data_IF_592536146683
#
_entry.id   IF_592536146683
#
_cell.length_a   1.000
_cell.length_b   1.000
_cell.length_c   1.000
_cell.angle_alpha   90.00
_cell.angle_beta   90.00
_cell.angle_gamma   90.00
#
_symmetry.space_group_name_H-M   'P 1'
#
loop_
_entity.id
_entity.type
_entity.pdbx_description
1 polymer ?
#
# COMPACT_ATOMS: atom_id res chain seq x y z
N UNK A 1 2.91 -19.65 18.39
CA UNK A 1 4.31 -18.73 17.55
C UNK A 1 4.87 -20.15 16.87
N UNK A 2 4.51 -21.18 17.10
CA UNK A 2 5.54 -22.55 15.66
C UNK A 2 4.39 -22.24 14.86
N UNK A 3 2.95 -22.06 14.38
CA UNK A 3 2.19 -22.14 13.55
C UNK A 3 2.59 -20.90 12.12
N UNK A 4 2.89 -19.74 12.66
CA UNK A 4 3.42 -19.00 11.21
C UNK A 4 4.76 -19.77 11.06
N UNK A 5 5.96 -20.03 11.36
CA UNK A 5 7.10 -20.35 11.41
C UNK A 5 6.79 -21.84 10.17
N UNK A 6 5.95 -22.67 10.64
CA UNK A 6 5.48 -23.89 9.87
C UNK A 6 4.74 -23.05 8.44
N UNK A 7 4.32 -22.12 8.30
CA UNK A 7 3.40 -21.78 7.27
C UNK A 7 4.19 -21.34 6.62
N UNK A 8 5.33 -20.73 6.76
CA UNK A 8 6.55 -20.03 6.02
C UNK A 8 6.84 -21.06 5.07
N UNK A 9 7.84 -22.03 5.94
CA UNK A 9 8.60 -23.25 5.54
C UNK A 9 7.95 -23.96 4.49
N UNK A 10 6.21 -24.04 4.72
CA UNK A 10 4.96 -24.76 3.69
C UNK A 10 5.22 -24.36 2.20
N UNK A 11 4.58 -22.52 2.30
CA UNK A 11 4.75 -21.89 1.20
C UNK A 11 5.76 -21.65 0.48
N UNK A 12 7.28 -21.85 1.62
CA UNK A 12 8.09 -20.99 0.37
C UNK A 12 8.84 -21.78 -0.79
N UNK A 13 8.14 -22.87 -0.83
CA UNK A 13 8.43 -24.04 -2.65
C UNK A 13 7.37 -23.18 -3.57
N UNK A 14 6.62 -22.71 -3.21
CA UNK A 14 5.61 -22.00 -4.29
C UNK A 14 6.28 -20.76 -5.03
N UNK A 15 7.12 -19.95 -4.71
CA UNK A 15 7.70 -19.58 -5.62
C UNK A 15 9.10 -20.25 -6.57
N UNK A 16 9.52 -21.48 -6.23
CA UNK A 16 10.69 -22.39 -7.37
C UNK A 16 9.83 -23.05 -7.88
N UNK A 17 8.36 -23.37 -7.86
CA UNK A 17 7.60 -23.82 -8.47
C UNK A 17 7.00 -23.21 -9.84
N UNK A 18 6.62 -21.73 -9.35
CA UNK A 18 6.13 -20.53 -10.22
C UNK A 18 7.26 -20.33 -11.48
N UNK A 19 6.88 -20.02 -12.63
CA UNK A 19 7.86 -19.38 -13.74
C UNK A 19 8.91 -17.91 -13.10
N UNK A 20 10.38 -18.02 -13.41
CA UNK A 20 10.76 -17.02 -12.66
C UNK A 20 10.37 -15.99 -13.74
N UNK A 21 10.10 -16.11 -15.14
CA UNK A 21 9.00 -14.51 -15.95
C UNK A 21 7.78 -14.01 -15.47
N UNK A 22 7.56 -14.57 -14.17
CA UNK A 22 6.31 -14.07 -13.67
C UNK A 22 6.96 -13.25 -12.51
N UNK A 23 7.52 -13.10 -12.00
CA UNK A 23 8.56 -12.68 -10.80
C UNK A 23 7.54 -12.61 -9.99
N UNK A 24 7.37 -13.94 -9.38
CA UNK A 24 6.70 -13.82 -8.06
C UNK A 24 7.78 -13.23 -6.86
N UNK A 25 6.48 -12.88 -6.36
CA UNK A 25 7.23 -12.71 -4.53
C UNK A 25 6.09 -12.78 -3.40
N UNK A 26 6.46 -13.28 -2.17
CA UNK A 26 6.04 -13.90 -1.39
C UNK A 26 6.00 -12.84 -0.25
N UNK A 27 4.67 -12.69 0.40
CA UNK A 27 4.79 -11.86 1.91
C UNK A 27 3.98 -12.44 2.28
N UNK A 28 4.47 -13.65 3.52
CA UNK A 28 3.49 -14.34 4.24
C UNK A 28 2.47 -15.23 3.20
N UNK A 29 1.38 -14.92 3.34
CA UNK A 29 0.03 -15.28 2.78
C UNK A 29 -0.09 -14.80 0.92
N UNK A 30 0.48 -13.47 1.28
CA UNK A 30 0.26 -12.81 0.18
C UNK A 30 1.44 -12.53 -1.18
N UNK A 31 0.75 -13.60 -2.22
CA UNK A 31 1.16 -13.52 -3.46
C UNK A 31 1.15 -12.36 -4.63
N UNK A 32 1.90 -12.08 -4.70
CA UNK A 32 2.30 -11.25 -6.23
C UNK A 32 2.97 -11.85 -7.14
N UNK A 33 2.19 -11.72 -8.57
CA UNK A 33 3.22 -12.32 -9.60
C UNK A 33 3.23 -10.69 -10.76
N UNK A 34 4.55 -10.25 -11.48
CA UNK A 34 4.56 -9.25 -12.37
C UNK A 34 4.90 -10.10 -13.41
N UNK A 35 4.47 -8.78 -14.28
CA UNK A 35 5.17 -9.17 -15.63
C UNK A 35 5.21 -7.71 -16.71
N UNK A 36 6.50 -7.89 -16.69
CA UNK A 36 7.15 -6.46 -17.54
C UNK A 36 6.66 -6.32 -18.80
N UNK A 37 5.99 -5.08 -19.33
CA UNK A 37 5.51 -5.43 -20.60
C UNK A 37 6.54 -4.72 -21.26
N UNK A 38 7.68 -4.95 -21.64
CA UNK A 38 8.85 -4.45 -22.58
C UNK A 38 7.81 -4.28 -24.13
N UNK A 39 7.72 -3.52 -24.62
CA UNK A 39 7.26 -3.25 -25.83
C UNK A 39 8.85 -4.19 -27.19
N UNK A 40 8.38 -5.33 -27.73
CA UNK A 40 8.91 -5.72 -28.45
C UNK A 40 9.19 -4.86 -29.91
N UNK A 41 9.94 -4.18 -29.93
CA UNK A 41 10.39 -2.84 -31.62
C UNK A 41 10.40 -4.30 -32.58
N UNK A 42 10.15 -5.61 -32.69
CA UNK A 42 10.91 -6.19 -34.03
C UNK A 42 9.60 -7.49 -34.32
N UNK A 43 8.63 -7.61 -33.66
CA UNK A 43 7.81 -8.80 -34.31
C UNK A 43 6.27 -8.37 -34.51
N UNK A 44 5.56 -8.66 -35.47
CA UNK A 44 4.00 -8.32 -35.64
C UNK A 44 3.06 -8.68 -34.60
N UNK A 45 3.49 -9.17 -33.08
CA UNK A 45 2.59 -9.26 -32.08
C UNK A 45 3.21 -8.83 -30.69
N UNK A 46 3.41 -7.70 -30.05
CA UNK A 46 4.00 -7.47 -28.95
C UNK A 46 3.53 -8.01 -28.14
N UNK A 47 1.94 -8.28 -28.18
CA UNK A 47 0.85 -8.53 -27.21
C UNK A 47 0.82 -9.48 -26.51
N UNK A 48 1.27 -10.68 -26.94
CA UNK A 48 1.23 -12.03 -26.25
C UNK A 48 1.96 -12.88 -25.29
N UNK A 49 3.22 -12.30 -25.18
CA UNK A 49 3.98 -13.14 -24.39
C UNK A 49 3.87 -12.71 -23.29
N UNK A 50 3.75 -11.48 -22.53
CA UNK A 50 3.46 -11.22 -21.35
C UNK A 50 2.25 -11.38 -20.37
N UNK A 51 1.02 -11.56 -20.98
CA UNK A 51 0.01 -12.36 -20.71
C UNK A 51 -0.26 -13.59 -20.84
N UNK A 52 0.53 -14.59 -21.63
CA UNK A 52 0.50 -15.47 -21.92
C UNK A 52 1.19 -15.96 -20.64
N UNK A 53 2.24 -15.44 -20.19
CA UNK A 53 3.05 -15.89 -19.29
C UNK A 53 2.97 -16.09 -17.78
N UNK A 54 1.84 -14.91 -17.48
CA UNK A 54 1.22 -14.19 -15.99
C UNK A 54 0.30 -15.67 -16.39
N UNK A 55 -0.62 -15.86 -17.08
CA UNK A 55 -1.74 -17.20 -17.08
C UNK A 55 -1.52 -18.53 -17.10
N UNK A 56 0.61 -18.84 -17.34
CA UNK A 56 1.16 -19.96 -17.16
C UNK A 56 1.76 -19.99 -15.73
N UNK A 57 1.84 -18.80 -15.16
CA UNK A 57 2.25 -18.61 -13.53
C UNK A 57 1.10 -18.70 -12.78
N UNK A 58 0.01 -18.55 -13.64
CA UNK A 58 -1.85 -19.29 -12.70
C UNK A 58 -1.93 -19.91 -12.89
N UNK A 59 -1.87 -20.75 -13.60
CA UNK A 59 -2.21 -22.60 -14.01
C UNK A 59 -1.29 -23.19 -13.27
N UNK A 60 0.14 -22.69 -12.55
CA UNK A 60 0.92 -23.74 -12.01
C UNK A 60 0.92 -23.42 -10.71
N UNK A 61 0.04 -22.01 -10.22
CA UNK A 61 -0.36 -21.55 -8.86
C UNK A 61 -1.25 -22.87 -8.75
N UNK A 62 -2.29 -22.50 -9.54
CA UNK A 62 -3.62 -23.63 -9.50
C UNK A 62 -2.89 -25.34 -9.15
N UNK A 63 -2.21 -25.69 -9.88
CA UNK A 63 -1.56 -26.95 -10.17
C UNK A 63 -0.85 -27.30 -8.63
N UNK A 64 -0.40 -26.40 -8.14
CA UNK A 64 0.41 -26.76 -6.70
C UNK A 64 -0.81 -26.45 -5.34
N UNK A 65 -1.75 -25.27 -5.61
CA UNK A 65 -2.50 -25.42 -4.90
C UNK A 65 -3.60 -26.29 -4.81
N UNK A 66 -3.72 -27.13 -5.58
CA UNK A 66 -4.50 -28.88 -5.62
C UNK A 66 -3.53 -30.05 -4.85
N UNK A 67 -1.85 -29.88 -5.21
CA UNK A 67 -1.26 -30.74 -4.82
C UNK A 67 -0.91 -30.31 -3.32
N UNK A 68 -0.87 -29.48 -3.11
CA UNK A 68 -0.45 -29.19 -1.53
C UNK A 68 -1.83 -28.87 -0.88
N UNK A 69 -2.90 -29.10 -1.13
CA UNK A 69 -4.50 -28.76 -0.54
C UNK A 69 -4.30 -27.55 0.16
N UNK A 70 -3.80 -26.12 -0.41
CA UNK A 70 -3.98 -24.61 0.09
C UNK A 70 -4.71 -23.82 -0.94
N UNK A 71 -6.18 -23.72 -0.64
CA UNK A 71 -6.92 -22.96 -1.23
C UNK A 71 -6.87 -21.31 -1.08
N UNK A 72 -6.75 -20.79 -2.86
CA UNK A 72 -6.73 -19.43 -2.99
C UNK A 72 -7.54 -19.18 -3.62
N UNK A 73 -7.92 -18.08 -2.33
CA UNK A 73 -9.23 -17.15 -2.19
C UNK A 73 -9.35 -16.46 -3.44
N UNK A 74 -9.98 -16.30 -4.86
CA UNK A 74 -10.55 -15.77 -5.64
C UNK A 74 -11.01 -14.68 -5.53
N UNK A 75 -11.85 -14.51 -4.64
CA UNK A 75 -12.80 -13.10 -4.18
C UNK A 75 -11.89 -11.88 -4.05
N UNK A 76 -10.38 -12.67 -3.35
CA UNK A 76 -9.72 -11.56 -3.28
C UNK A 76 -8.23 -11.38 -4.12
N UNK A 77 -8.21 -12.19 -5.37
CA UNK A 77 -7.71 -12.09 -6.22
C UNK A 77 -7.96 -10.82 -7.35
N UNK A 78 -7.21 -10.27 -7.70
CA UNK A 78 -6.91 -8.65 -8.65
C UNK A 78 -6.07 -8.50 -9.55
N UNK A 79 -6.00 -8.29 -10.92
CA UNK A 79 -5.47 -7.65 -11.90
C UNK A 79 -5.39 -6.13 -11.44
N UNK A 80 -3.87 -5.58 -11.49
CA UNK A 80 -4.11 -4.25 -11.31
C UNK A 80 -3.05 -4.29 -12.10
N UNK A 81 -3.72 -3.00 -13.60
CA UNK A 81 -2.58 -2.81 -14.81
C UNK A 81 -2.14 -1.39 -14.64
N UNK A 82 -0.69 -1.52 -14.32
CA UNK A 82 0.09 -0.17 -14.26
C UNK A 82 0.24 0.48 -15.40
N UNK A 83 0.23 1.53 -16.19
CA UNK A 83 -0.07 2.40 -17.53
C UNK A 83 -0.46 3.52 -17.33
N UNK A 84 0.76 4.28 -17.79
CA UNK A 84 0.29 6.17 -18.36
C UNK A 84 -0.16 6.07 -19.88
N UNK A 85 -0.89 5.32 -20.05
CA UNK A 85 -2.07 4.93 -21.27
C UNK A 85 -3.04 5.64 -21.03
N UNK A 86 -3.95 6.28 -22.04
CA UNK A 86 -5.15 6.75 -21.48
C UNK A 86 -5.83 5.58 -21.67
N UNK A 87 -5.56 4.77 -22.17
CA UNK A 87 -6.69 3.42 -22.34
C UNK A 87 -5.91 2.44 -22.37
N UNK A 88 -5.75 1.32 -21.24
CA UNK A 88 -5.01 0.54 -21.33
C UNK A 88 -5.91 -0.95 -21.99
N UNK A 89 -5.33 -1.81 -22.92
CA UNK A 89 -5.93 -2.74 -23.45
C UNK A 89 -6.53 -3.53 -22.04
N UNK A 90 -7.52 -3.70 -21.67
CA UNK A 90 -8.13 -4.94 -20.32
C UNK A 90 -7.42 -6.05 -21.48
N UNK A 91 -6.92 -7.02 -20.13
CA UNK A 91 -6.79 -8.40 -20.11
C UNK A 91 -7.73 -9.01 -19.06
N UNK A 92 -7.82 -10.54 -19.94
CA UNK A 92 -8.76 -11.45 -18.97
C UNK A 92 -7.54 -12.50 -18.58
N UNK A 93 -7.44 -12.59 -17.39
CA UNK A 93 -6.92 -13.57 -16.41
C UNK A 93 -8.15 -14.92 -15.85
N UNK A 94 -7.45 -16.03 -16.42
CA UNK A 94 -8.63 -16.63 -15.14
C UNK A 94 -7.35 -17.84 -13.97
N UNK A 95 -8.29 -17.95 -13.38
CA UNK A 95 -7.79 -19.01 -12.55
C UNK A 95 -8.77 -20.04 -11.76
N UNK A 96 -8.22 -21.70 -11.98
CA UNK A 96 -9.55 -22.47 -11.74
C UNK A 96 -10.62 -22.27 -12.95
N UNK A 97 -10.80 -21.73 -13.57
CA UNK A 97 -12.08 -21.35 -14.49
C UNK A 97 -12.72 -20.03 -14.53
N UNK A 98 -12.33 -19.64 -13.04
CA UNK A 98 -13.30 -18.20 -12.77
C UNK A 98 -12.49 -17.03 -12.81
N UNK A 99 -12.99 -15.51 -13.71
CA UNK A 99 -12.02 -14.53 -14.05
C UNK A 99 -11.71 -13.83 -13.12
N UNK A 100 -10.36 -13.63 -13.07
CA UNK A 100 -10.02 -12.85 -11.63
C UNK A 100 -10.38 -11.00 -12.42
N UNK A 101 -10.67 -10.39 -10.99
CA UNK A 101 -11.25 -8.98 -11.87
C UNK A 101 -10.10 -7.97 -11.92
N UNK A 102 -10.56 -7.52 -13.18
CA UNK A 102 -9.21 -5.86 -13.10
C UNK A 102 -9.95 -4.71 -12.50
N UNK A 103 -8.63 -4.06 -11.60
CA UNK A 103 -9.01 -3.27 -10.56
C UNK A 103 -8.58 -2.09 -11.17
N UNK A 104 -9.02 -1.03 -10.70
CA UNK A 104 -7.98 0.59 -11.10
C UNK A 104 -7.27 0.74 -9.78
N UNK A 105 -7.63 -0.22 -8.67
CA UNK A 105 -6.41 0.15 -7.43
C UNK A 105 -6.90 -1.30 -6.25
N UNK A 106 -5.74 -1.59 -6.07
CA UNK A 106 -5.79 -2.02 -5.15
C UNK A 106 -5.23 -1.89 -3.85
N UNK A 107 -5.18 -2.70 -2.69
CA UNK A 107 -4.58 -2.62 -1.43
C UNK A 107 -3.41 -3.38 -1.34
N UNK A 108 -2.03 -3.10 -1.25
CA UNK A 108 -0.80 -3.93 -0.88
C UNK A 108 -0.05 -3.55 0.38
N UNK A 109 -0.13 -4.47 0.76
CA UNK A 109 0.64 -4.33 2.37
C UNK A 109 -0.10 -3.23 2.71
N UNK A 110 -0.92 -2.88 3.01
CA UNK A 110 -1.08 -1.41 3.80
C UNK A 110 -1.21 -0.14 2.88
N UNK A 111 -0.99 0.03 1.92
CA UNK A 111 -0.57 0.89 0.46
C UNK A 111 -1.63 0.78 -0.40
N UNK A 112 -2.50 2.04 -0.66
CA UNK A 112 -3.44 1.82 -1.73
C UNK A 112 -2.43 1.92 -3.00
N UNK A 113 -2.62 1.21 -3.80
CA UNK A 113 -1.80 1.10 -4.86
C UNK A 113 -2.80 1.70 -6.23
N UNK A 114 -2.73 2.68 -7.06
CA UNK A 114 -3.53 2.98 -8.52
C UNK A 114 -3.01 2.54 -9.27
N UNK A 115 -3.68 2.68 -10.63
CA UNK A 115 -3.07 2.37 -11.45
C UNK A 115 -1.78 3.06 -12.72
N UNK A 116 -1.81 4.61 -11.75
CA UNK A 116 -0.87 5.33 -12.03
C UNK A 116 0.03 5.75 -11.39
N UNK A 117 0.10 5.26 -10.45
CA UNK A 117 0.70 5.00 -9.32
C UNK A 117 0.66 6.83 -8.64
N UNK A 118 -0.26 7.22 -8.76
CA UNK A 118 -0.33 8.45 -8.14
C UNK A 118 -0.13 8.51 -6.33
N UNK A 119 -0.93 7.59 -5.84
CA UNK A 119 -0.83 7.47 -4.34
C UNK A 119 -1.75 8.68 -3.86
N UNK A 120 -2.30 9.47 -4.64
CA UNK A 120 -3.11 10.56 -3.68
C UNK A 120 -4.00 10.02 -2.67
N UNK A 121 -5.06 8.75 -3.46
CA UNK A 121 -5.75 8.30 -2.83
C UNK A 121 -5.81 7.86 -1.51
N UNK A 122 -4.72 6.87 -1.40
CA UNK A 122 -4.05 6.49 -0.78
C UNK A 122 -3.82 7.64 0.62
N UNK A 123 -2.68 8.96 0.11
CA UNK A 123 -2.69 9.68 1.12
C UNK A 123 -4.02 10.03 1.62
N UNK A 124 -5.12 10.54 1.25
CA UNK A 124 -6.56 11.19 1.27
C UNK A 124 -7.01 10.02 2.55
N UNK A 125 -7.14 8.75 2.32
CA UNK A 125 -7.51 7.63 3.34
C UNK A 125 -6.20 7.73 4.25
N UNK A 126 -5.07 7.62 4.34
CA UNK A 126 -4.31 7.84 5.70
C UNK A 126 -4.68 9.14 6.18
N UNK A 127 -4.66 10.52 5.56
CA UNK A 127 -4.81 11.80 6.75
C UNK A 127 -6.14 11.61 7.28
N UNK A 128 -7.00 11.12 5.95
CA UNK A 128 -8.97 11.03 6.88
C UNK A 128 -8.47 9.82 8.49
N UNK A 129 -7.68 9.11 8.59
CA UNK A 129 -7.38 8.15 9.37
C UNK A 129 -6.41 8.52 10.74
N UNK A 130 -5.78 9.40 10.13
CA UNK A 130 -5.05 10.35 11.36
C UNK A 130 -5.58 11.43 12.14
N UNK A 131 -6.79 12.21 10.99
CA UNK A 131 -7.16 13.10 11.82
C UNK A 131 -8.29 12.52 12.91
N UNK A 132 -8.92 11.59 12.64
CA UNK A 132 -9.87 10.73 13.38
C UNK A 132 -8.72 10.30 14.90
N UNK A 133 -8.18 10.35 14.79
CA UNK A 133 -7.16 9.10 15.87
C UNK A 133 -6.81 10.73 16.47
N UNK A 134 -6.66 11.56 15.71
CA UNK A 134 -5.99 12.81 16.67
C UNK A 134 -7.18 13.65 17.48
N UNK A 135 -8.50 13.37 16.70
CA UNK A 135 -9.56 13.93 17.23
C UNK A 135 -9.96 12.76 18.62
N UNK A 136 -9.40 11.62 18.37
CA UNK A 136 -9.65 10.94 19.68
C UNK A 136 -8.82 11.05 20.99
N UNK A 137 -7.52 11.54 20.67
CA UNK A 137 -6.23 12.10 21.66
C UNK A 137 -7.12 13.12 22.31
N UNK A 138 -7.46 13.92 21.18
CA UNK A 138 -7.98 15.29 22.03
C UNK A 138 -9.42 15.48 23.21
N UNK A 139 -10.28 13.88 22.67
CA UNK A 139 -11.14 14.12 23.35
C UNK A 139 -10.85 12.56 24.36
N UNK A 140 -9.92 11.96 24.46
CA UNK A 140 -9.99 10.78 25.47
C UNK A 140 -8.63 11.21 26.86
N UNK A 141 -7.63 12.23 26.32
CA UNK A 141 -6.69 12.80 27.50
C UNK A 141 -7.52 13.60 28.00
N UNK A 142 -7.61 13.99 29.16
CA UNK A 142 -8.39 14.76 29.88
C UNK A 142 -7.31 15.92 30.47
N UNK A 143 -6.27 15.21 30.69
CA UNK A 143 -4.97 15.99 30.87
C UNK A 143 -4.46 16.44 29.10
N UNK A 144 -4.38 18.00 29.62
CA UNK A 144 -3.77 19.03 28.54
C UNK A 144 -2.27 19.43 28.53
N UNK A 145 -1.89 18.42 29.24
CA UNK A 145 -0.53 18.80 29.41
C UNK A 145 0.49 18.45 28.06
N UNK A 146 1.40 19.45 27.64
CA UNK A 146 1.52 19.19 25.98
C UNK A 146 2.58 18.21 25.98
N UNK A 147 3.68 17.56 26.78
CA UNK A 147 4.25 16.53 26.88
C UNK A 147 3.29 15.52 26.54
N UNK A 148 2.56 14.97 27.25
CA UNK A 148 1.46 13.86 27.18
C UNK A 148 1.09 14.16 26.00
N UNK A 149 0.39 15.20 25.21
CA UNK A 149 -0.57 15.09 23.89
C UNK A 149 0.56 14.80 22.86
N UNK A 150 1.50 15.40 22.71
CA UNK A 150 2.56 15.45 22.10
C UNK A 150 3.14 13.70 21.98
N UNK A 151 3.64 12.87 23.12
CA UNK A 151 3.72 11.89 22.99
C UNK A 151 2.66 10.69 22.30
N UNK A 152 1.62 11.13 23.29
CA UNK A 152 0.52 10.50 22.16
C UNK A 152 0.52 10.56 20.92
N UNK A 153 0.57 12.09 19.98
CA UNK A 153 0.41 12.15 19.02
C UNK A 153 1.65 11.39 18.15
N UNK A 154 3.19 11.18 18.60
CA UNK A 154 3.88 10.83 18.12
C UNK A 154 3.38 9.15 18.00
N UNK A 155 2.92 8.45 18.93
CA UNK A 155 2.85 7.28 19.48
C UNK A 155 1.34 6.72 18.51
N UNK A 156 0.56 7.42 18.17
CA UNK A 156 -0.68 7.20 18.09
C UNK A 156 -1.45 7.72 16.38
N UNK A 157 -0.74 8.90 15.94
CA UNK A 157 -0.76 9.46 14.80
C UNK A 157 0.24 9.49 13.89
N UNK A 158 1.48 9.79 13.97
CA UNK A 158 2.53 9.91 13.45
C UNK A 158 3.10 8.86 12.64
N UNK A 159 2.76 7.32 12.94
CA UNK A 159 3.37 5.82 12.59
C UNK A 159 2.24 6.08 11.35
N UNK A 160 0.80 6.48 11.30
CA UNK A 160 0.20 6.12 10.68
C UNK A 160 -0.07 6.95 9.33
N UNK A 161 0.94 8.55 9.57
CA UNK A 161 1.62 9.37 8.50
C UNK A 161 2.82 9.18 7.44
N UNK A 162 3.42 7.99 8.46
CA UNK A 162 4.89 8.30 7.73
C UNK A 162 5.19 6.33 7.23
N UNK A 163 4.19 5.45 7.40
CA UNK A 163 4.16 4.26 7.62
C UNK A 163 4.54 4.16 6.08
N UNK A 164 5.51 3.39 5.24
CA UNK A 164 5.68 2.72 4.06
C UNK A 164 5.77 4.13 3.13
N UNK A 165 6.69 4.87 3.86
CA UNK A 165 6.67 6.56 3.37
C UNK A 165 7.98 6.53 1.78
N UNK A 166 8.51 5.68 1.85
CA UNK A 166 9.62 5.63 0.64
C UNK A 166 9.35 4.98 -0.63
N UNK A 167 7.47 4.11 0.02
CA UNK A 167 6.61 3.90 -1.43
C UNK A 167 6.20 5.38 -2.37
N UNK A 168 5.33 5.83 -0.87
CA UNK A 168 4.52 6.59 -1.62
C UNK A 168 4.69 8.36 -1.51
N UNK A 169 5.50 8.47 -1.22
CA UNK A 169 6.53 10.20 -0.80
C UNK A 169 6.14 11.51 -1.86
N UNK A 170 4.80 11.99 -1.68
CA UNK A 170 4.01 12.85 -2.37
C UNK A 170 5.06 13.67 -3.16
N UNK A 171 4.80 14.08 -4.30
CA UNK A 171 5.12 15.17 -5.31
C UNK A 171 4.83 15.95 -5.34
N UNK A 172 3.65 16.13 -5.06
CA UNK A 172 3.04 17.58 -5.30
C UNK A 172 2.27 17.95 -4.02
N UNK A 173 2.36 19.22 -4.55
CA UNK A 173 2.40 20.20 -3.30
C UNK A 173 1.13 19.97 -2.35
N UNK A 174 0.26 19.83 -2.99
CA UNK A 174 -1.00 19.56 -2.69
C UNK A 174 -0.94 18.28 -0.88
N UNK A 175 -0.97 16.88 -2.05
CA UNK A 175 -0.61 16.25 -1.08
C UNK A 175 0.52 15.86 0.47
N UNK A 176 1.41 16.77 0.16
CA UNK A 176 2.62 17.34 1.25
C UNK A 176 1.58 17.91 2.04
N UNK A 177 0.74 19.41 1.78
CA UNK A 177 0.23 20.55 2.36
C UNK A 177 -0.83 19.05 3.25
N UNK A 178 -1.53 18.76 2.65
CA UNK A 178 -2.62 17.79 3.49
C UNK A 178 -2.09 16.92 4.57
N UNK A 179 -0.88 16.23 4.42
CA UNK A 179 -0.44 15.42 5.56
C UNK A 179 0.29 16.46 6.74
N UNK A 180 0.92 17.55 6.72
CA UNK A 180 1.57 18.86 7.34
C UNK A 180 0.34 18.89 7.71
N UNK A 181 -0.91 19.47 7.53
CA UNK A 181 -2.15 19.68 8.18
C UNK A 181 -2.29 19.41 9.35
N UNK A 182 -2.40 17.62 9.22
CA UNK A 182 -2.88 17.03 10.64
C UNK A 182 -1.66 17.52 11.65
N UNK A 183 -0.65 17.16 11.53
CA UNK A 183 0.18 18.13 12.79
C UNK A 183 0.11 19.63 13.33
N UNK A 184 -0.18 20.21 12.12
CA UNK A 184 -0.34 21.61 11.76
C UNK A 184 -1.75 22.21 12.95
N UNK A 185 -2.67 21.40 12.55
CA UNK A 185 -3.98 21.13 12.87
C UNK A 185 -3.90 20.77 14.67
N UNK A 186 -3.26 20.17 14.58
CA UNK A 186 -3.15 18.84 16.21
C UNK A 186 -2.13 19.91 17.37
N UNK A 187 -1.07 20.26 16.69
CA UNK A 187 -0.27 21.48 17.46
C UNK A 187 -1.03 22.32 17.85
N UNK A 188 -1.92 23.13 17.07
CA UNK A 188 -3.15 24.10 17.10
C UNK A 188 -4.14 24.05 18.68
N UNK A 189 -4.49 22.20 18.82
CA UNK A 189 -4.75 22.04 19.93
C UNK A 189 -4.74 21.99 21.37
N UNK A 190 -2.77 22.12 21.20
CA UNK A 190 -2.28 21.92 22.60
C UNK A 190 -2.39 23.86 23.05
N UNK A 191 -2.97 23.24 24.77
CA UNK A 191 -3.02 24.87 25.16
C UNK A 191 -1.84 25.28 25.25
N UNK A 192 -2.01 27.02 25.21
CA UNK A 192 -0.71 28.12 25.55
C UNK A 192 -0.03 27.77 23.62
N UNK A 193 -0.35 26.98 22.75
CA UNK A 193 0.22 27.00 21.63
C UNK A 193 -0.80 27.74 20.57
N UNK A 194 -2.15 28.03 20.69
CA UNK A 194 -3.07 28.21 19.73
C UNK A 194 -2.98 29.30 18.73
N UNK A 195 -2.19 30.25 19.56
CA UNK A 195 -1.64 32.02 19.23
C UNK A 195 -0.52 31.89 18.39
N UNK A 196 0.50 30.94 18.51
CA UNK A 196 2.05 31.15 17.91
C UNK A 196 2.20 30.59 16.36
N UNK A 197 2.77 31.01 15.94
CA UNK A 197 2.97 30.68 14.36
C UNK A 197 3.28 28.99 14.21
N UNK A 198 3.43 28.14 13.23
CA UNK A 198 3.55 26.85 13.08
C UNK A 198 5.08 26.66 13.50
N UNK A 199 5.82 27.38 13.04
CA UNK A 199 7.46 26.98 13.56
C UNK A 199 7.67 27.33 14.45
N UNK A 200 7.20 28.19 15.11
CA UNK A 200 7.50 28.10 16.55
C UNK A 200 6.84 27.12 17.44
N UNK A 201 5.62 26.84 17.19
CA UNK A 201 5.03 25.70 17.90
C UNK A 201 5.51 24.16 17.26
N UNK A 202 6.42 23.81 16.54
CA UNK A 202 7.30 22.78 16.14
C UNK A 202 8.51 22.83 17.00
N UNK A 203 8.92 24.35 17.35
CA UNK A 203 10.35 24.23 17.86
C UNK A 203 9.93 24.15 19.29
N UNK A 204 8.74 24.49 20.08
CA UNK A 204 8.57 24.57 20.93
C UNK A 204 8.19 22.78 21.82
N UNK A 205 7.32 22.53 21.05
CA UNK A 205 7.41 21.13 21.04
C UNK A 205 8.61 19.67 20.32
N UNK A 206 9.28 20.57 19.81
CA UNK A 206 10.37 19.71 19.15
C UNK A 206 9.82 18.51 18.05
N UNK A 207 9.21 18.88 17.58
CA UNK A 207 8.85 18.14 16.89
C UNK A 207 9.26 18.52 15.27
N UNK A 208 9.67 17.37 14.32
CA UNK A 208 10.25 18.15 12.73
C UNK A 208 8.95 18.05 12.14
N UNK A 209 9.42 18.80 11.04
CA UNK A 209 7.94 18.82 9.90
C UNK A 209 7.82 17.61 9.62
N UNK A 210 6.38 16.85 8.91
CA UNK A 210 6.60 15.45 8.08
C UNK A 210 6.74 15.86 6.60
N UNK A 211 7.34 16.68 5.89
CA UNK A 211 7.79 17.29 5.20
C UNK A 211 9.01 16.23 4.81
N UNK A 212 8.71 15.21 4.37
CA UNK A 212 9.43 13.95 3.69
C UNK A 212 10.32 14.32 2.41
#
# INVERSE_FOLDING_TARGET
>A
VLGPLLFLIYINDLVKYLPANANPTLFADDLKLFSDQVPVTTSRSPFCVSSVLLQEALNKLADWSRLWQLSVNIEKCSVLSISNFKSPKKRSYTFCSNIIHQVSSCSDLGVLVDDKLSFSSHIISMVKKAYRQSFLISRCFISKNSNILKKAFCTYVRPLLEYASQIWSPHCHKDITLIENVQRRFSKTIPNLHCLAYSTRLARLKLPSLYI
#
